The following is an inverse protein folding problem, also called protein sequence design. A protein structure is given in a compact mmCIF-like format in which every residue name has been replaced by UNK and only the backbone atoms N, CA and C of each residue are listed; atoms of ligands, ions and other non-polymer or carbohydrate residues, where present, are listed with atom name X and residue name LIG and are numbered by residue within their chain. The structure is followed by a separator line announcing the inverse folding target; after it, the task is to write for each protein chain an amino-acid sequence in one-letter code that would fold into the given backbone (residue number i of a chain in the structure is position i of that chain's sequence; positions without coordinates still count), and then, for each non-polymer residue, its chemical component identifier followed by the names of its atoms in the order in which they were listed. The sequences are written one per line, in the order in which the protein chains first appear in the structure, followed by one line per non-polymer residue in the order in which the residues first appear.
data_IF_702541988582
#
_entry.id   IF_702541988582
#
_cell.length_a   1.000
_cell.length_b   1.000
_cell.length_c   1.000
_cell.angle_alpha   90.00
_cell.angle_beta   90.00
_cell.angle_gamma   90.00
#
_symmetry.space_group_name_H-M   'P 1'
#
loop_
_entity.id
_entity.type
_entity.pdbx_description
1 polymer ?
#
# COMPACT_ATOMS: atom_id res chain seq x y z
N UNK A 1 60.07 2.40 2.09
CA UNK A 1 58.94 1.93 1.96
C UNK A 1 57.32 2.91 2.27
N UNK A 2 56.46 3.31 1.64
CA UNK A 2 55.73 3.58 2.28
C UNK A 2 54.62 2.59 2.75
N UNK A 3 54.28 3.06 3.51
CA UNK A 3 52.64 1.87 4.39
C UNK A 3 51.61 3.17 4.61
N UNK A 4 50.46 2.94 4.32
CA UNK A 4 49.80 3.60 4.58
C UNK A 4 48.64 3.23 4.56
N UNK A 5 47.24 2.61 5.23
CA UNK A 5 45.96 2.27 5.08
C UNK A 5 45.26 2.54 3.91
N UNK A 6 44.90 1.83 3.37
CA UNK A 6 43.81 2.12 1.81
C UNK A 6 42.67 2.32 2.69
N UNK A 7 41.59 3.45 2.16
CA UNK A 7 40.29 3.68 2.77
C UNK A 7 39.43 2.35 2.06
N UNK A 8 38.60 1.81 3.56
CA UNK A 8 37.99 0.88 2.74
C UNK A 8 36.41 1.19 1.73
N UNK A 9 36.38 1.62 0.70
CA UNK A 9 35.32 2.15 0.02
C UNK A 9 34.34 0.61 0.16
N UNK A 10 33.24 1.32 1.53
CA UNK A 10 32.38 0.58 0.83
C UNK A 10 31.30 1.23 0.20
N UNK A 11 31.02 1.04 -0.84
CA UNK A 11 29.71 1.21 -2.13
C UNK A 11 28.58 0.64 -1.98
N UNK A 12 27.60 0.77 -0.74
CA UNK A 12 26.26 0.35 -0.55
C UNK A 12 25.34 0.91 -1.64
N UNK A 13 25.15 0.34 -2.55
CA UNK A 13 23.74 0.91 -3.56
C UNK A 13 22.62 0.44 -2.96
N UNK A 14 22.04 1.91 -3.04
CA UNK A 14 20.30 2.35 -2.34
C UNK A 14 19.59 1.10 -2.50
N UNK A 15 19.01 0.21 -2.29
CA UNK A 15 18.04 -0.95 -3.65
C UNK A 15 17.25 -0.06 -2.96
N UNK A 16 16.29 0.36 -4.30
CA UNK A 16 14.89 0.41 -4.59
C UNK A 16 14.14 -0.60 -4.74
N UNK A 17 12.95 -0.91 -3.71
CA UNK A 17 12.00 -2.15 -4.46
C UNK A 17 10.81 -1.59 -4.89
N UNK A 18 10.23 -1.87 -5.17
CA UNK A 18 8.82 -1.42 -6.11
C UNK A 18 7.35 -2.82 -5.84
N UNK A 19 6.35 -2.52 -5.28
CA UNK A 19 5.79 -3.64 -5.05
C UNK A 19 4.03 -3.01 -5.38
N UNK A 20 3.33 -4.03 -6.00
CA UNK A 20 2.29 -3.89 -6.09
C UNK A 20 1.22 -4.58 -5.22
N UNK A 21 0.11 -4.11 -5.09
CA UNK A 21 -0.71 -4.54 -3.86
C UNK A 21 -1.78 -4.88 -4.66
N UNK A 22 -2.84 -5.64 -4.61
CA UNK A 22 -3.67 -6.40 -4.85
C UNK A 22 -5.19 -6.29 -3.94
N UNK A 23 -5.27 -5.64 -3.38
CA UNK A 23 -6.19 -5.68 -2.36
C UNK A 23 -7.87 -6.49 -2.73
N UNK A 24 -8.05 -7.86 -1.84
CA UNK A 24 -9.05 -8.36 -2.20
C UNK A 24 -10.35 -8.32 -1.21
N UNK A 25 -11.50 -7.53 -1.17
CA UNK A 25 -12.25 -7.77 0.11
C UNK A 25 -13.84 -9.21 -0.63
N UNK A 26 -14.51 -9.85 0.23
CA UNK A 26 -15.64 -10.72 -0.19
C UNK A 26 -15.38 -11.02 -1.47
N UNK A 27 -14.38 -12.05 -1.92
CA UNK A 27 -13.53 -12.42 -3.42
C UNK A 27 -14.03 -11.54 -4.65
N UNK A 28 -14.04 -9.76 -4.20
CA UNK A 28 -14.16 -8.86 -5.06
C UNK A 28 -12.91 -8.06 -5.10
N UNK A 29 -12.24 -7.32 -6.72
CA UNK A 29 -11.66 -6.54 -6.39
C UNK A 29 -11.93 -5.40 -6.02
N UNK A 30 -11.35 -4.79 -5.23
CA UNK A 30 -11.42 -3.05 -4.86
C UNK A 30 -11.10 -2.50 -6.15
N UNK A 31 -11.69 -1.86 -7.18
CA UNK A 31 -11.41 -1.29 -8.32
C UNK A 31 -12.14 0.21 -7.89
N UNK A 32 -10.75 1.03 -8.51
CA UNK A 32 -11.05 2.74 -8.39
C UNK A 32 -11.70 3.04 -6.86
N UNK A 33 -10.98 1.80 -5.69
CA UNK A 33 -11.69 2.69 -4.38
C UNK A 33 -10.60 3.31 -3.48
N UNK A 34 -10.99 4.35 -2.32
CA UNK A 34 -10.09 4.49 -1.73
C UNK A 34 -9.73 3.41 -0.48
N UNK A 35 -8.54 3.16 0.12
CA UNK A 35 -7.92 1.81 0.65
C UNK A 35 -6.83 2.72 1.55
N UNK A 36 -6.81 2.31 3.09
CA UNK A 36 -5.81 2.39 3.62
C UNK A 36 -4.78 1.28 3.78
N UNK A 37 -3.54 1.82 3.95
CA UNK A 37 -2.54 0.11 4.14
C UNK A 37 -1.89 0.98 5.55
N UNK A 38 -1.68 -0.13 6.30
CA UNK A 38 -0.21 -0.08 7.46
C UNK A 38 1.13 -0.28 6.62
N UNK A 39 1.60 0.22 6.40
CA UNK A 39 3.08 0.07 5.81
C UNK A 39 4.20 -0.20 7.01
N UNK A 40 5.14 -1.29 7.13
CA UNK A 40 5.94 -1.22 8.30
C UNK A 40 6.97 -1.82 7.07
N UNK A 41 8.33 -0.91 7.41
CA UNK A 41 10.04 -1.08 7.05
C UNK A 41 10.75 -1.39 7.63
N UNK A 42 10.46 -3.11 8.23
CA UNK A 42 11.58 -3.38 9.02
C UNK A 42 11.07 -2.98 10.30
N UNK A 43 12.38 -2.20 10.96
CA UNK A 43 12.39 -2.05 12.57
C UNK A 43 11.44 -0.54 12.68
N UNK A 44 11.59 0.42 11.37
CA UNK A 44 10.61 1.53 11.39
C UNK A 44 9.65 1.30 12.03
N UNK A 45 9.12 2.87 12.68
CA UNK A 45 7.30 2.77 13.00
C UNK A 45 6.85 2.51 11.68
N UNK A 46 5.55 2.53 11.85
CA UNK A 46 4.49 1.68 10.90
C UNK A 46 3.62 2.82 10.73
N UNK A 47 3.96 3.35 9.16
CA UNK A 47 3.25 4.45 8.45
C UNK A 47 1.81 3.96 7.88
N UNK A 48 0.64 4.72 8.31
CA UNK A 48 -0.56 4.75 7.79
C UNK A 48 -0.94 5.88 7.06
N UNK A 49 -1.41 5.29 5.56
CA UNK A 49 -1.46 5.48 4.19
C UNK A 49 -3.04 5.56 3.68
N UNK A 50 -3.52 6.86 2.96
CA UNK A 50 -4.41 6.71 1.84
C UNK A 50 -4.15 6.22 0.16
N UNK A 51 -4.45 5.42 -0.24
CA UNK A 51 -4.17 4.95 -1.44
C UNK A 51 -5.61 4.88 -1.91
N UNK A 52 -5.42 5.08 -4.02
CA UNK A 52 -6.76 4.59 -4.55
C UNK A 52 -6.46 3.56 -5.24
N UNK A 53 -6.88 2.16 -5.29
CA UNK A 53 -6.65 1.34 -6.28
C UNK A 53 -7.23 1.94 -7.51
N UNK A 54 -6.49 1.23 -8.47
CA UNK A 54 -6.47 1.43 -10.21
C UNK A 54 -7.73 0.57 -10.44
N UNK A 55 -7.92 0.81 -12.19
CA UNK A 55 -9.10 0.24 -13.05
C UNK A 55 -9.39 -1.40 -12.60
N UNK A 56 -7.98 -2.13 -12.77
CA UNK A 56 -7.94 -3.18 -12.49
C UNK A 56 -7.38 -3.99 -10.98
N UNK A 57 -7.61 -2.64 -9.90
CA UNK A 57 -7.77 -3.47 -8.57
C UNK A 57 -6.75 -2.94 -7.74
N UNK A 58 -4.99 -2.26 -8.56
CA UNK A 58 -4.16 -2.19 -8.17
C UNK A 58 -4.06 -1.11 -7.62
N UNK A 59 -2.09 -0.79 -6.25
CA UNK A 59 -1.78 -0.37 -5.94
C UNK A 59 0.01 -0.33 -6.35
N UNK A 60 0.44 0.72 -6.07
CA UNK A 60 2.16 0.14 -6.72
C UNK A 60 2.67 1.56 -5.37
N UNK A 61 3.43 0.57 -4.62
CA UNK A 61 4.52 1.49 -4.14
C UNK A 61 5.81 1.36 -4.42
N UNK A 62 5.87 2.52 -5.08
CA UNK A 62 7.48 2.79 -5.70
C UNK A 62 8.48 3.30 -4.94
N UNK A 63 9.78 2.55 -5.19
CA UNK A 63 10.81 3.09 -4.94
C UNK A 63 10.68 3.30 -3.35
N UNK A 64 10.62 2.05 -2.55
CA UNK A 64 10.93 2.18 -1.38
C UNK A 64 12.14 1.47 -1.14
N UNK A 65 13.01 2.73 -0.46
CA UNK A 65 14.47 2.11 0.13
C UNK A 65 14.24 1.52 1.36
N UNK A 66 14.48 0.44 1.15
CA UNK A 66 14.52 -0.73 2.04
C UNK A 66 15.39 -2.53 1.73
N UNK A 67 16.17 -2.53 2.95
CA UNK A 67 17.04 -3.90 2.61
C UNK A 67 16.56 -4.88 3.96
N UNK A 68 15.57 -4.58 4.31
CA UNK A 68 14.89 -5.28 5.78
C UNK A 68 13.20 -5.92 4.96
N UNK A 69 12.81 -6.36 5.23
CA UNK A 69 11.48 -7.17 4.75
C UNK A 69 10.14 -5.86 5.22
N UNK A 70 9.13 -5.70 4.03
CA UNK A 70 8.02 -5.17 4.03
C UNK A 70 6.75 -5.76 4.60
N UNK A 71 6.28 -5.01 5.66
CA UNK A 71 5.19 -5.54 5.95
C UNK A 71 3.90 -4.66 5.31
N UNK A 72 2.60 -5.43 5.15
CA UNK A 72 1.62 -4.21 4.55
C UNK A 72 0.50 -4.87 5.22
N UNK A 73 -0.27 -4.04 5.66
CA UNK A 73 -1.93 -4.55 6.34
C UNK A 73 -2.80 -3.62 5.38
N UNK A 74 -4.15 -4.14 4.99
CA UNK A 74 -4.39 -3.32 4.29
C UNK A 74 -6.24 -3.09 4.97
N UNK A 75 -6.65 -2.05 4.98
CA UNK A 75 -8.01 -1.80 5.49
C UNK A 75 -8.65 -0.90 4.69
N UNK A 76 -9.95 -1.42 4.03
CA UNK A 76 -10.90 -1.24 3.57
C UNK A 76 -12.30 -0.13 4.12
N UNK A 77 -12.09 1.27 3.87
CA UNK A 77 -13.28 2.09 3.98
C UNK A 77 -14.26 1.74 3.26
N UNK A 78 -15.46 0.95 3.87
CA UNK A 78 -16.73 0.75 3.36
C UNK A 78 -17.12 2.31 3.41
N UNK A 79 -17.76 3.03 2.57
CA UNK A 79 -19.16 3.95 3.16
C UNK A 79 -20.23 2.60 3.16
N UNK A 80 -21.57 3.22 3.95
CA UNK A 80 -22.72 1.75 3.84
C UNK A 80 -23.37 1.91 2.78
N UNK A 81 -24.04 1.17 2.12
CA UNK A 81 -24.86 1.06 0.61
C UNK A 81 -25.68 1.96 1.99
N UNK A 82 -26.56 3.33 1.03
CA UNK A 82 -27.59 3.41 1.55
C UNK A 82 -28.98 2.80 0.32
N UNK A 83 -29.25 1.89 1.04
CA UNK A 83 -30.83 1.50 0.53
C UNK A 83 -31.45 2.30 0.07
N UNK A 84 -32.38 2.23 -1.45
CA UNK A 84 -33.41 3.59 -1.56
C UNK A 84 -34.25 3.43 -0.65
N UNK A 85 -35.30 3.74 -0.13
CA UNK A 85 -36.43 3.44 0.40
C UNK A 85 -37.12 3.17 -0.96
N UNK A 86 -37.99 1.93 -0.50
CA UNK A 86 -39.08 2.18 -1.29
C UNK A 86 -40.21 3.30 -1.58
N UNK A 87 -40.43 3.44 -2.77
CA UNK A 87 -41.58 4.30 -2.78
C UNK A 87 -42.78 3.63 -2.80
N UNK A 88 -43.35 3.48 -1.69
CA UNK A 88 -45.15 3.02 -1.35
C UNK A 88 -46.08 4.40 -2.27
N UNK A 89 -46.14 3.91 -3.58
CA UNK A 89 -47.07 4.60 -4.13
C UNK A 89 -48.44 4.29 -3.53
N UNK A 90 -49.31 5.06 -3.04
CA UNK A 90 -50.18 4.75 -2.03
C UNK A 90 -51.49 4.70 -3.82
N UNK A 91 -51.84 4.33 -4.10
CA UNK A 91 -52.94 4.24 -4.92
C UNK A 91 -53.99 5.20 -3.97
N UNK A 92 -54.91 6.37 -4.85
CA UNK A 92 -55.87 6.75 -4.54
C UNK A 92 -57.16 5.93 -4.42
#
# INVERSE_FOLDING_TARGET
MLSGAAPAIKTESPKFLSYRVKPIKNNALLINSNVNLLLKLGKNEPSFNQFKTDQNGYIYLNNLSNDEPLEVSVLSIQTPIKTPMPVISSLL
#
